data_IF_944212071335
#
_entry.id   IF_944212071335
#
_cell.length_a   1.000
_cell.length_b   1.000
_cell.length_c   1.000
_cell.angle_alpha   90.00
_cell.angle_beta   90.00
_cell.angle_gamma   90.00
#
_symmetry.space_group_name_H-M   'P 1'
#
loop_
_entity.id
_entity.type
_entity.pdbx_description
1 polymer ?
#
# COMPACT_ATOMS: atom_id res chain seq x y z
N UNK A 1 3.05 20.22 0.26
CA UNK A 1 2.60 18.75 -0.46
C UNK A 1 2.76 17.48 0.33
N UNK A 2 1.92 16.09 0.30
CA UNK A 2 2.16 14.69 1.26
C UNK A 2 1.39 13.52 0.35
N UNK A 3 1.80 12.60 0.76
CA UNK A 3 1.46 11.53 0.35
C UNK A 3 0.58 11.00 1.76
N UNK A 4 -0.98 10.42 1.29
CA UNK A 4 -1.64 9.42 2.09
C UNK A 4 -1.36 8.21 1.63
N UNK A 5 -1.38 6.87 2.15
CA UNK A 5 -1.43 5.86 2.55
C UNK A 5 -2.43 4.97 3.51
N UNK A 6 -3.53 4.09 2.70
CA UNK A 6 -4.09 3.72 3.80
C UNK A 6 -4.43 2.30 3.36
N UNK A 7 -5.28 1.15 4.18
CA UNK A 7 -5.41 0.25 3.96
C UNK A 7 -6.75 -0.66 3.35
N UNK A 8 -7.83 0.82 3.53
CA UNK A 8 -8.94 0.48 3.39
C UNK A 8 -9.81 2.10 2.55
N UNK A 9 -10.64 1.87 1.54
CA UNK A 9 -11.35 3.00 0.80
C UNK A 9 -12.18 4.03 1.95
N UNK A 10 -12.71 3.26 2.93
CA UNK A 10 -13.79 3.87 4.01
C UNK A 10 -12.85 5.38 5.04
N UNK A 11 -11.08 4.79 5.13
CA UNK A 11 -9.65 5.53 5.85
C UNK A 11 -9.68 6.21 4.44
N UNK A 12 -9.88 5.83 3.65
CA UNK A 12 -9.16 7.41 3.09
C UNK A 12 -10.04 7.97 2.16
N UNK A 13 -11.76 7.65 2.74
CA UNK A 13 -12.32 9.33 2.66
C UNK A 13 -12.80 10.00 3.86
N UNK A 14 -12.46 9.10 4.74
CA UNK A 14 -12.15 9.73 5.35
C UNK A 14 -10.99 10.57 6.23
N UNK A 15 -9.95 10.66 5.55
CA UNK A 15 -8.80 11.43 5.73
C UNK A 15 -8.92 12.27 4.60
N UNK A 16 -9.19 12.29 3.50
CA UNK A 16 -9.15 13.32 2.39
C UNK A 16 -10.52 14.16 2.82
N UNK A 17 -11.75 13.56 3.55
CA UNK A 17 -12.49 14.89 4.12
C UNK A 17 -12.12 15.73 5.50
N UNK A 18 -11.48 14.83 6.12
CA UNK A 18 -10.54 15.41 7.31
C UNK A 18 -9.87 16.11 6.76
N UNK A 19 -9.06 16.01 5.68
CA UNK A 19 -7.58 17.11 5.72
C UNK A 19 -8.50 18.23 5.02
N UNK A 20 -9.20 18.45 4.07
CA UNK A 20 -9.69 19.31 3.60
C UNK A 20 -10.58 20.10 4.65
N UNK A 21 -11.17 19.84 5.68
CA UNK A 21 -12.12 20.43 6.54
C UNK A 21 -10.99 21.43 7.51
N UNK A 22 -10.00 20.47 8.06
CA UNK A 22 -8.52 21.05 9.16
C UNK A 22 -8.23 22.15 8.24
N UNK A 23 -7.90 21.89 6.88
CA UNK A 23 -6.89 23.05 6.23
C UNK A 23 -7.97 24.03 6.12
N UNK A 24 -9.34 23.96 5.41
CA UNK A 24 -9.99 25.09 5.18
C UNK A 24 -10.44 26.20 6.72
N UNK A 25 -10.72 25.67 7.74
CA UNK A 25 -10.98 25.74 8.77
C UNK A 25 -9.46 26.19 9.83
N UNK A 26 -8.21 26.28 9.35
CA UNK A 26 -7.10 26.90 9.73
C UNK A 26 -6.90 27.86 9.14
N UNK A 27 -7.21 27.80 7.88
CA UNK A 27 -6.77 28.71 7.16
C UNK A 27 -7.94 29.96 7.05
N UNK A 28 -8.66 30.05 7.45
CA UNK A 28 -10.07 30.44 7.51
C UNK A 28 -9.85 31.66 9.17
N UNK A 29 -9.08 30.85 9.90
CA UNK A 29 -8.60 30.82 11.77
C UNK A 29 -7.44 32.34 11.32
N UNK A 30 -7.01 32.35 10.43
CA UNK A 30 -5.76 33.18 10.16
C UNK A 30 -5.61 34.20 8.69
N UNK A 31 -7.63 34.18 8.68
CA UNK A 31 -7.68 35.14 7.68
C UNK A 31 -6.70 34.88 5.98
N UNK A 32 -7.17 33.56 5.79
CA UNK A 32 -6.15 33.01 4.47
C UNK A 32 -7.22 31.86 3.91
N UNK A 33 -6.71 32.03 2.29
CA UNK A 33 -7.65 31.35 1.85
C UNK A 33 -6.88 29.62 1.36
N UNK A 34 -7.04 28.64 0.87
CA UNK A 34 -6.73 27.55 0.85
C UNK A 34 -6.62 26.93 -0.79
N UNK A 35 -6.19 26.36 -1.69
CA UNK A 35 -6.60 25.14 -2.53
C UNK A 35 -6.37 23.85 -1.97
N UNK A 36 -6.94 23.17 -2.03
CA UNK A 36 -6.89 21.83 -1.31
C UNK A 36 -7.17 20.96 -2.64
N UNK A 37 -6.60 20.28 -3.21
CA UNK A 37 -6.62 18.94 -4.23
C UNK A 37 -5.72 17.68 -3.33
N UNK A 38 -7.08 16.92 -3.47
CA UNK A 38 -6.56 15.30 -3.28
C UNK A 38 -6.54 13.94 -4.42
N UNK A 39 -5.59 13.67 -4.61
CA UNK A 39 -5.10 12.78 -5.77
C UNK A 39 -5.31 11.62 -5.79
N UNK A 40 -6.27 10.49 -5.96
CA UNK A 40 -6.29 8.84 -5.79
C UNK A 40 -5.99 8.06 -6.51
N UNK A 41 -4.26 7.82 -6.48
CA UNK A 41 -3.43 7.17 -7.72
C UNK A 41 -4.07 5.60 -7.34
N UNK A 42 -3.66 5.13 -6.28
CA UNK A 42 -3.53 3.65 -6.24
C UNK A 42 -4.32 3.23 -5.58
N UNK A 43 -5.04 2.42 -5.55
CA UNK A 43 -5.48 1.45 -3.92
C UNK A 43 -5.07 0.79 -3.40
N UNK A 44 -5.27 0.26 -1.75
CA UNK A 44 -4.47 -0.85 -1.36
C UNK A 44 -4.29 -2.16 -2.22
N UNK A 45 -3.41 -2.50 -2.33
CA UNK A 45 -2.86 -3.78 -3.11
C UNK A 45 -3.33 -4.80 -1.43
N UNK A 46 -4.18 -5.69 -2.08
CA UNK A 46 -5.05 -6.95 -1.62
C UNK A 46 -4.72 -7.98 -1.54
N UNK A 47 -4.22 -8.78 -1.39
CA UNK A 47 -4.62 -10.16 -1.76
C UNK A 47 -5.40 -11.09 -1.87
N UNK A 48 -6.33 -11.84 -2.75
CA UNK A 48 -7.24 -12.80 -2.22
C UNK A 48 -7.07 -13.75 -1.86
N UNK A 49 -7.34 -14.04 -0.49
CA UNK A 49 -7.13 -15.17 0.41
C UNK A 49 -6.77 -16.64 -0.25
N UNK A 50 -7.42 -17.06 -1.45
CA UNK A 50 -7.02 -18.25 -1.43
C UNK A 50 -6.50 -18.41 -2.81
N UNK A 51 -5.81 -17.36 -3.51
CA UNK A 51 -4.99 -17.15 -4.55
C UNK A 51 -3.12 -16.81 -3.63
N UNK A 52 -3.80 -15.96 -2.68
CA UNK A 52 -2.38 -16.44 -1.50
C UNK A 52 -2.15 -17.49 -0.57
N UNK A 53 -3.32 -18.27 -0.44
CA UNK A 53 -2.61 -20.19 0.36
C UNK A 53 -2.12 -20.22 -0.88
N UNK A 54 -2.71 -20.21 -1.88
CA UNK A 54 -1.79 -21.74 -3.14
C UNK A 54 -0.38 -20.82 -3.36
N UNK A 55 -0.39 -19.73 -3.75
CA UNK A 55 1.15 -19.43 -3.72
C UNK A 55 2.13 -19.58 -2.97
N UNK A 56 1.34 -19.24 -1.48
CA UNK A 56 2.00 -19.80 -0.06
C UNK A 56 2.91 -21.33 -0.31
N UNK A 57 2.02 -22.40 -0.70
CA UNK A 57 2.00 -23.97 -0.86
C UNK A 57 3.39 -23.93 -1.81
N UNK A 58 2.70 -23.40 -2.97
CA UNK A 58 3.72 -23.17 -4.51
C UNK A 58 5.11 -23.19 -3.90
N UNK A 59 5.37 -21.34 -3.25
CA UNK A 59 6.50 -21.21 -2.88
C UNK A 59 7.22 -22.05 -1.83
N UNK A 60 6.59 -22.36 -0.74
CA UNK A 60 7.10 -23.76 0.17
C UNK A 60 7.62 -24.88 -0.73
N UNK A 61 6.83 -25.60 -1.62
CA UNK A 61 7.04 -26.68 -2.57
C UNK A 61 8.79 -26.41 -3.27
N UNK A 62 8.64 -25.07 -3.69
CA UNK A 62 10.10 -24.76 -4.39
C UNK A 62 11.25 -24.37 -3.63
N UNK A 63 11.32 -23.67 -2.60
CA UNK A 63 12.47 -22.91 -1.55
C UNK A 63 12.54 -23.68 0.21
N UNK A 64 11.42 -24.39 0.00
CA UNK A 64 11.26 -25.24 2.15
C UNK A 64 10.09 -23.86 2.46
N UNK A 65 9.66 -24.83 3.70
CA UNK A 65 8.78 -24.00 4.83
C UNK A 65 9.44 -23.00 5.97
N UNK A 66 10.46 -23.35 5.87
CA UNK A 66 11.74 -22.11 6.70
C UNK A 66 11.98 -21.29 5.98
N UNK A 67 11.37 -21.01 4.66
CA UNK A 67 11.90 -19.72 4.00
C UNK A 67 10.50 -18.82 3.34
N UNK A 68 9.08 -19.35 3.68
CA UNK A 68 8.65 -18.92 3.59
C UNK A 68 7.48 -17.93 4.28
N UNK A 69 7.02 -17.00 4.80
CA UNK A 69 6.79 -15.85 5.01
C UNK A 69 4.97 -15.48 4.70
N UNK A 70 4.10 -16.38 5.13
CA UNK A 70 2.33 -16.05 5.38
C UNK A 70 2.29 -14.64 5.68
N UNK A 71 2.99 -14.53 6.90
CA UNK A 71 2.45 -13.61 7.82
C UNK A 71 3.11 -12.32 7.57
N UNK A 72 3.70 -11.51 6.80
CA UNK A 72 3.75 -10.39 6.68
C UNK A 72 3.32 -8.92 7.14
N UNK A 73 3.86 -8.10 7.86
CA UNK A 73 3.00 -7.46 7.96
C UNK A 73 2.72 -6.60 6.80
N UNK A 74 1.45 -5.61 6.93
CA UNK A 74 0.92 -4.83 5.78
C UNK A 74 1.66 -3.36 5.56
N UNK A 75 2.72 -3.42 4.46
CA UNK A 75 3.34 -2.55 4.23
C UNK A 75 2.65 -1.04 3.86
N UNK A 76 2.99 0.24 3.68
CA UNK A 76 2.52 1.44 3.11
C UNK A 76 3.20 1.80 1.30
N UNK A 77 3.31 0.61 0.77
CA UNK A 77 3.69 0.77 -0.28
C UNK A 77 2.65 1.45 -1.47
N UNK A 78 3.52 1.91 -2.47
CA UNK A 78 1.66 1.95 -3.69
C UNK A 78 2.14 1.16 -4.96
N UNK A 79 1.29 0.68 -5.27
CA UNK A 79 1.58 -0.67 -6.54
C UNK A 79 0.59 -0.89 -7.23
N UNK A 80 0.69 -0.89 -8.61
CA UNK A 80 -0.35 -0.66 -9.81
C UNK A 80 -0.75 -2.14 -9.88
N UNK A 81 -0.29 -3.19 -9.39
CA UNK A 81 -1.00 -4.53 -9.62
C UNK A 81 -2.28 -4.45 -9.02
N UNK A 82 -2.08 -3.22 -7.86
CA UNK A 82 -3.82 -3.10 -6.90
C UNK A 82 -4.70 -2.88 -7.38
N UNK A 83 -4.67 -2.79 -8.77
CA UNK A 83 -5.92 -2.20 -10.13
C UNK A 83 -6.29 -3.74 -10.90
N UNK A 84 -5.09 -4.44 -10.86
CA UNK A 84 -5.56 -5.89 -11.45
C UNK A 84 -6.20 -6.76 -10.51
N UNK A 85 -5.91 -6.81 -9.20
CA UNK A 85 -6.43 -7.65 -8.19
C UNK A 85 -7.77 -7.22 -7.97
N UNK A 86 -8.56 -5.63 -8.36
CA UNK A 86 -10.12 -5.16 -8.16
C UNK A 86 -10.48 -5.94 -9.27
N UNK A 87 -10.01 -6.24 -10.35
CA UNK A 87 -10.80 -6.99 -11.17
C UNK A 87 -10.35 -8.36 -11.61
N UNK A 88 -9.74 -9.16 -11.05
CA UNK A 88 -9.49 -10.67 -11.02
C UNK A 88 -8.46 -11.04 -9.85
N UNK A 89 -9.08 -12.31 -9.54
CA UNK A 89 -8.36 -12.74 -8.07
C UNK A 89 -7.03 -13.27 -8.53
N UNK A 90 -6.00 -12.70 -7.87
CA UNK A 90 -4.63 -13.12 -7.50
C UNK A 90 -3.83 -12.44 -6.29
N UNK A 91 -2.51 -12.88 -6.51
CA UNK A 91 -2.08 -12.49 -5.53
C UNK A 91 -0.58 -11.89 -6.04
N UNK A 92 -0.13 -10.78 -4.83
CA UNK A 92 1.34 -10.22 -4.95
C UNK A 92 2.05 -10.55 -3.99
N UNK A 93 3.27 -11.09 -4.00
CA UNK A 93 4.03 -11.69 -3.46
C UNK A 93 5.58 -11.03 -3.56
N UNK A 94 6.72 -10.69 -2.43
CA UNK A 94 7.91 -10.33 -2.19
C UNK A 94 8.58 -11.63 -2.54
N UNK A 95 9.69 -11.51 -3.05
CA UNK A 95 10.86 -12.43 -3.31
C UNK A 95 12.18 -11.58 -2.76
N UNK A 96 12.71 -12.17 -1.67
CA UNK A 96 13.75 -11.60 -0.74
C UNK A 96 15.43 -12.21 -1.65
N UNK A 97 15.80 -11.00 -1.51
CA UNK A 97 16.95 -11.29 -2.60
C UNK A 97 17.90 -11.87 -1.85
N UNK A 98 17.87 -12.59 -0.46
CA UNK A 98 18.86 -12.88 0.63
C UNK A 98 19.26 -12.33 1.74
N UNK A 99 20.48 -12.85 2.51
CA UNK A 99 20.58 -11.93 4.12
C UNK A 99 21.90 -10.70 3.29
N UNK A 100 21.93 -9.76 3.58
CA UNK A 100 23.01 -8.50 3.05
C UNK A 100 22.62 -7.58 3.23
N UNK A 101 23.69 -6.79 3.12
CA UNK A 101 23.29 -5.26 3.04
C UNK A 101 22.60 -4.62 1.89
N UNK A 102 21.39 -4.42 1.71
CA UNK A 102 20.48 -4.23 0.74
C UNK A 102 20.27 -2.75 0.31
N UNK A 103 20.87 -2.29 1.53
CA UNK A 103 20.47 -0.75 0.99
C UNK A 103 21.43 0.33 0.04
N UNK A 104 21.63 -0.55 -0.82
CA UNK A 104 22.40 -0.26 -2.12
C UNK A 104 21.58 -0.64 -3.48
N UNK A 105 20.83 -1.06 -2.97
CA UNK A 105 19.34 -1.78 -4.48
C UNK A 105 18.77 -1.13 -4.08
N UNK A 106 18.66 0.51 -4.46
CA UNK A 106 18.52 1.71 -4.84
C UNK A 106 16.55 1.77 -5.58
N UNK A 107 15.89 1.21 -4.32
CA UNK A 107 14.97 1.43 -4.15
C UNK A 107 14.22 2.22 -3.00
N UNK A 108 14.52 3.56 -3.89
CA UNK A 108 14.16 5.07 -2.95
C UNK A 108 12.60 4.51 -2.72
N UNK A 109 12.08 4.86 -1.87
CA UNK A 109 10.71 4.62 -1.27
C UNK A 109 10.28 6.00 -1.50
N UNK A 110 9.69 6.43 -2.55
CA UNK A 110 8.94 7.66 -3.37
C UNK A 110 7.95 7.88 -2.22
#
# INVERSE_FOLDING_TARGET
RGTVRTFTLEVLDLIERRMEEISRHTCAAMDCEVEFTFQRNYPPTINHPEEAAFCADVMRDIVGDDKVNDHVQPTMGAEDFAFMLQELPGCYVWIGNGVGDHRAAGHGLG
#
